data_IF_167433062051
#
_entry.id   IF_167433062051
#
_cell.length_a   1.000
_cell.length_b   1.000
_cell.length_c   1.000
_cell.angle_alpha   90.00
_cell.angle_beta   90.00
_cell.angle_gamma   90.00
#
_symmetry.space_group_name_H-M   'P 1'
#
loop_
_entity.id
_entity.type
_entity.pdbx_description
1 polymer ?
#
# COMPACT_ATOMS: atom_id res chain seq x y z
N UNK A 1 -34.78 15.52 4.21
CA UNK A 1 -34.65 14.40 3.46
C UNK A 1 -32.94 14.23 3.76
N UNK A 2 -32.43 12.96 4.44
CA UNK A 2 -32.96 11.78 5.08
C UNK A 2 -32.50 11.74 6.70
N UNK A 3 -33.50 11.13 7.50
CA UNK A 3 -33.13 10.92 9.04
C UNK A 3 -31.83 9.62 9.17
N UNK A 4 -30.87 10.00 9.09
CA UNK A 4 -29.53 8.32 9.79
C UNK A 4 -30.35 8.40 11.29
N UNK A 5 -30.76 7.03 11.41
CA UNK A 5 -31.33 6.67 12.84
C UNK A 5 -29.91 5.65 12.58
N UNK A 6 -29.39 5.87 13.62
CA UNK A 6 -28.04 4.60 14.11
C UNK A 6 -28.72 4.87 15.58
N UNK A 7 -29.34 3.68 15.91
CA UNK A 7 -29.62 3.43 17.39
C UNK A 7 -29.08 1.56 17.69
N UNK A 8 -28.09 1.96 17.67
CA UNK A 8 -27.18 0.51 18.83
C UNK A 8 -27.50 0.60 19.65
N UNK A 9 -28.32 -0.36 20.07
CA UNK A 9 -28.50 -0.54 21.91
C UNK A 9 -27.03 -1.11 21.93
N UNK A 10 -26.36 -0.54 22.60
CA UNK A 10 -25.53 -0.57 23.82
C UNK A 10 -25.88 -0.45 25.46
N UNK A 11 -25.90 -2.19 25.49
CA UNK A 11 -26.60 -1.85 27.16
C UNK A 11 -25.18 -1.39 27.54
N UNK A 12 -25.13 -1.13 28.64
CA UNK A 12 -24.01 -1.07 29.79
C UNK A 12 -23.04 -0.08 30.39
N UNK A 13 -23.58 0.59 31.37
CA UNK A 13 -22.61 1.44 32.23
C UNK A 13 -21.23 2.22 31.73
N UNK A 14 -22.21 3.86 31.85
CA UNK A 14 -21.24 4.80 33.07
C UNK A 14 -19.62 4.60 32.90
N UNK A 15 -19.33 6.07 33.12
CA UNK A 15 -17.78 7.16 33.46
C UNK A 15 -16.70 6.92 32.72
N UNK A 16 -16.39 8.37 32.19
CA UNK A 16 -14.74 9.18 32.29
C UNK A 16 -13.29 8.73 31.95
N UNK A 17 -13.28 10.05 31.47
CA UNK A 17 -12.02 10.42 31.08
C UNK A 17 -10.79 10.08 30.71
N UNK A 18 -10.49 10.18 29.28
CA UNK A 18 -9.31 10.49 28.86
C UNK A 18 -8.80 10.97 27.64
N UNK A 19 -8.26 12.18 27.25
CA UNK A 19 -7.74 12.39 26.71
C UNK A 19 -7.79 11.94 25.07
N UNK A 20 -8.00 12.96 24.21
CA UNK A 20 -7.52 12.74 23.02
C UNK A 20 -6.71 12.66 22.39
N UNK A 21 -6.15 11.35 23.02
CA UNK A 21 -4.97 11.07 22.37
C UNK A 21 -5.15 10.35 20.62
N UNK A 22 -3.70 10.63 19.74
CA UNK A 22 -3.79 10.79 18.48
C UNK A 22 -4.66 9.75 17.93
N UNK A 23 -5.57 9.57 17.28
CA UNK A 23 -6.17 8.03 16.56
C UNK A 23 -5.17 7.35 15.66
N UNK A 24 -5.25 6.30 16.50
CA UNK A 24 -4.35 5.10 16.45
C UNK A 24 -4.43 4.48 14.82
N UNK A 25 -3.26 4.92 14.00
CA UNK A 25 -2.61 4.05 12.94
C UNK A 25 -3.50 2.56 13.28
N UNK A 26 -4.48 2.46 13.04
CA UNK A 26 -4.98 1.10 12.76
C UNK A 26 -5.85 0.67 11.81
N UNK A 27 -5.60 0.75 10.77
CA UNK A 27 -6.53 -0.11 9.35
C UNK A 27 -5.39 -1.36 9.73
N UNK A 28 -6.14 -2.12 10.78
CA UNK A 28 -5.63 -3.93 10.56
C UNK A 28 -6.94 -4.35 9.83
N UNK A 29 -6.53 -4.54 8.85
CA UNK A 29 -6.80 -6.26 7.92
C UNK A 29 -8.44 -5.90 6.90
N UNK A 30 -7.98 -6.24 5.84
CA UNK A 30 -9.07 -6.91 5.30
C UNK A 30 -9.56 -5.74 4.07
N UNK A 31 -9.55 -4.69 4.62
CA UNK A 31 -10.09 -3.52 3.57
C UNK A 31 -9.20 -2.71 2.80
N UNK A 32 -7.98 -2.88 3.51
CA UNK A 32 -7.12 -2.26 3.19
C UNK A 32 -6.46 -2.42 1.65
N UNK A 33 -5.92 -3.79 1.38
CA UNK A 33 -5.84 -4.60 0.67
C UNK A 33 -6.03 -4.59 -0.60
N UNK A 34 -7.55 -4.72 -1.00
CA UNK A 34 -7.97 -4.54 -2.70
C UNK A 34 -8.28 -2.60 -2.42
N UNK A 35 -8.07 -1.69 -1.50
CA UNK A 35 -8.47 -0.10 -1.64
C UNK A 35 -6.39 -0.25 -2.27
N UNK A 36 -5.51 -0.59 -1.44
CA UNK A 36 -4.46 -0.80 -1.87
C UNK A 36 -3.93 -0.50 -2.96
N UNK A 37 -4.30 -2.23 -3.77
CA UNK A 37 -4.03 -2.31 -4.41
C UNK A 37 -4.82 -1.63 -6.25
N UNK A 38 -6.12 -1.44 -5.80
CA UNK A 38 -6.44 0.04 -6.94
C UNK A 38 -5.70 0.90 -7.01
N UNK A 39 -5.18 1.67 -5.80
CA UNK A 39 -4.58 2.44 -5.67
C UNK A 39 -3.70 2.57 -6.52
N UNK A 40 -2.47 1.79 -5.81
CA UNK A 40 -1.12 1.25 -6.78
C UNK A 40 -1.39 0.95 -8.24
N UNK A 41 -2.38 0.26 -8.68
CA UNK A 41 -2.83 0.09 -10.20
C UNK A 41 -2.53 1.49 -10.87
N UNK A 42 -3.99 2.62 -9.88
CA UNK A 42 -4.27 3.79 -10.70
C UNK A 42 -3.02 4.11 -10.65
N UNK A 43 -1.59 4.39 -9.36
CA UNK A 43 -0.49 5.25 -10.01
C UNK A 43 0.18 4.60 -10.73
N UNK A 44 0.57 3.80 -10.91
CA UNK A 44 1.33 2.79 -11.95
C UNK A 44 1.33 3.70 -13.30
N UNK A 45 -0.51 3.54 -13.44
CA UNK A 45 -1.11 3.72 -15.25
C UNK A 45 -1.15 5.41 -15.06
N UNK A 46 -1.12 5.99 -14.20
CA UNK A 46 -0.57 7.64 -14.26
C UNK A 46 0.98 8.39 -14.36
N UNK A 47 1.66 6.82 -14.12
CA UNK A 47 3.19 7.04 -14.18
C UNK A 47 3.41 6.42 -15.52
N UNK A 48 2.64 6.33 -16.49
CA UNK A 48 2.15 5.77 -17.34
C UNK A 48 3.16 3.88 -17.80
N UNK A 49 2.77 3.60 -16.71
CA UNK A 49 3.11 1.90 -16.83
C UNK A 49 1.99 1.32 -16.36
N UNK A 50 1.43 0.72 -17.62
CA UNK A 50 0.37 -0.41 -17.92
C UNK A 50 1.03 -2.10 -17.90
N UNK A 51 0.90 -2.72 -16.48
CA UNK A 51 0.90 -4.35 -16.77
C UNK A 51 0.10 -4.52 -17.27
N UNK A 52 0.07 -5.55 -17.62
CA UNK A 52 -0.52 -6.97 -18.54
C UNK A 52 -1.85 -7.35 -17.53
N UNK A 53 -1.65 -7.10 -16.09
CA UNK A 53 -2.82 -7.78 -15.47
C UNK A 53 -2.39 -7.11 -14.23
N UNK A 54 -3.54 -6.63 -12.87
CA UNK A 54 -3.40 -6.10 -11.68
C UNK A 54 -2.96 -6.94 -10.81
N UNK A 55 -3.53 -8.43 -11.14
CA UNK A 55 -2.61 -9.62 -10.11
C UNK A 55 -1.38 -9.50 -10.36
N UNK A 56 -1.13 -9.59 -11.78
CA UNK A 56 0.81 -9.42 -12.02
C UNK A 56 1.63 -8.28 -11.46
N UNK A 57 0.99 -7.12 -11.72
CA UNK A 57 1.39 -5.79 -10.84
C UNK A 57 1.86 -6.01 -9.66
N UNK A 58 0.57 -6.39 -8.86
CA UNK A 58 0.67 -6.69 -7.38
C UNK A 58 1.46 -7.82 -6.93
N UNK A 59 1.65 -9.35 -7.86
CA UNK A 59 2.56 -10.12 -7.15
C UNK A 59 3.93 -9.41 -7.46
N UNK A 60 3.98 -8.51 -8.37
CA UNK A 60 5.88 -7.92 -8.58
C UNK A 60 5.67 -6.81 -7.83
N UNK A 61 4.74 -6.48 -7.15
CA UNK A 61 5.13 -5.25 -6.12
C UNK A 61 5.77 -5.81 -5.08
N UNK A 62 4.83 -6.89 -4.76
CA UNK A 62 5.17 -7.48 -3.46
C UNK A 62 6.44 -8.46 -3.42
N UNK A 63 7.13 -8.42 -4.26
CA UNK A 63 8.67 -9.01 -4.43
C UNK A 63 9.25 -8.38 -4.58
N UNK A 64 8.99 -7.16 -4.55
CA UNK A 64 9.96 -5.54 -4.22
C UNK A 64 10.16 -5.47 -2.56
N UNK A 65 8.91 -5.74 -2.61
CA UNK A 65 9.02 -5.72 -0.61
C UNK A 65 9.85 -7.17 -0.15
N UNK A 66 9.79 -8.02 -0.72
CA UNK A 66 10.48 -8.89 -0.28
C UNK A 66 11.75 -9.06 -0.71
N UNK A 67 12.03 -8.72 -1.77
CA UNK A 67 13.52 -8.27 -2.31
C UNK A 67 14.12 -7.21 -0.98
N UNK A 68 13.48 -6.26 -0.76
CA UNK A 68 14.06 -5.22 0.24
C UNK A 68 14.37 -5.98 1.50
N UNK A 69 13.52 -6.73 1.68
CA UNK A 69 12.66 -7.73 3.18
C UNK A 69 14.50 -9.15 3.38
N UNK A 70 14.60 -9.45 2.35
CA UNK A 70 15.99 -9.93 1.71
C UNK A 70 17.61 -9.16 1.48
N UNK A 71 17.00 -7.71 2.28
CA UNK A 71 18.39 -7.15 2.17
C UNK A 71 18.63 -6.45 0.61
N UNK A 72 18.05 -6.46 -0.04
CA UNK A 72 19.06 -6.41 -1.66
C UNK A 72 19.03 -4.74 -1.38
N UNK A 73 19.85 -4.45 -2.46
CA UNK A 73 19.85 -2.61 -2.45
C UNK A 73 19.00 -2.50 -3.89
N UNK A 74 18.31 -1.52 -3.37
CA UNK A 74 17.63 -0.73 -4.54
C UNK A 74 17.43 -0.98 -5.41
N UNK A 75 18.88 -0.64 -6.45
CA UNK A 75 19.67 -1.02 -7.69
C UNK A 75 19.01 -2.49 -7.86
N UNK A 76 19.32 -3.78 -7.06
CA UNK A 76 18.96 -4.65 -7.29
C UNK A 76 17.61 -4.96 -7.04
N UNK A 77 16.92 -4.33 -6.71
CA UNK A 77 15.70 -4.71 -6.52
C UNK A 77 15.05 -3.79 -8.52
N UNK A 78 15.60 -2.61 -8.35
CA UNK A 78 14.88 -1.87 -9.55
C UNK A 78 15.41 -3.00 -10.86
N UNK A 79 16.54 -3.90 -10.85
CA UNK A 79 17.07 -4.70 -11.63
C UNK A 79 15.70 -5.84 -12.01
N UNK A 80 16.11 -6.03 -10.68
CA UNK A 80 14.80 -7.58 -10.77
C UNK A 80 13.51 -7.20 -11.61
N UNK A 81 12.88 -5.63 -10.80
CA UNK A 81 11.58 -5.64 -11.35
C UNK A 81 11.68 -5.39 -13.00
N UNK A 82 12.77 -4.47 -13.67
CA UNK A 82 12.99 -3.88 -15.40
C UNK A 82 13.28 -5.36 -16.06
N UNK A 83 13.65 -6.35 -15.68
CA UNK A 83 13.77 -7.89 -15.91
C UNK A 83 12.73 -8.80 -16.02
N UNK A 84 11.56 -8.59 -15.22
CA UNK A 84 10.38 -9.84 -14.74
C UNK A 84 9.29 -8.82 -15.41
N UNK A 85 9.34 -7.32 -15.67
CA UNK A 85 8.35 -6.81 -16.16
C UNK A 85 8.66 -5.94 -17.22
N UNK A 86 10.14 -5.79 -18.22
CA UNK A 86 10.46 -5.75 -19.26
C UNK A 86 10.24 -3.74 -19.15
N UNK A 87 10.15 -3.32 -18.32
CA UNK A 87 10.21 -1.42 -17.93
C UNK A 87 11.51 -1.20 -18.05
N UNK A 88 11.42 -0.34 -18.44
CA UNK A 88 13.05 0.89 -18.52
C UNK A 88 13.88 0.65 -17.42
N UNK A 89 14.52 0.77 -17.10
CA UNK A 89 15.05 0.89 -15.39
C UNK A 89 14.64 2.37 -15.08
N UNK A 90 13.64 3.61 -15.56
CA UNK A 90 13.42 4.18 -14.99
C UNK A 90 11.90 4.05 -14.70
N UNK A 91 11.34 3.35 -15.21
CA UNK A 91 9.88 2.76 -14.94
C UNK A 91 9.79 1.65 -13.90
N UNK A 92 11.10 1.02 -13.90
CA UNK A 92 11.36 0.39 -12.71
C UNK A 92 11.60 0.59 -11.40
N UNK A 93 12.11 1.69 -11.76
CA UNK A 93 12.39 2.75 -10.55
C UNK A 93 11.22 3.09 -10.09
N UNK A 94 10.02 3.69 -10.94
CA UNK A 94 8.81 4.18 -10.23
C UNK A 94 8.03 3.21 -9.34
N UNK A 95 7.75 2.37 -10.28
CA UNK A 95 7.28 1.01 -10.07
C UNK A 95 7.80 0.48 -8.98
N UNK A 96 8.94 0.42 -8.23
CA UNK A 96 9.57 -0.34 -7.32
C UNK A 96 9.50 0.96 -6.17
N UNK A 97 9.67 2.24 -6.52
CA UNK A 97 8.79 3.46 -5.62
C UNK A 97 7.47 2.96 -4.92
N UNK A 98 6.67 3.29 -5.76
CA UNK A 98 5.12 2.96 -6.19
C UNK A 98 5.03 1.80 -5.05
N UNK A 99 5.24 0.77 -5.22
CA UNK A 99 5.20 -0.46 -4.85
C UNK A 99 5.79 -0.58 -3.18
N UNK A 100 6.89 0.12 -2.94
CA UNK A 100 7.31 0.06 -1.38
C UNK A 100 6.51 1.01 -0.86
N UNK A 101 6.16 2.18 -1.36
CA UNK A 101 5.03 3.40 -0.98
C UNK A 101 3.81 2.54 -0.27
N UNK A 102 3.28 1.54 -0.98
CA UNK A 102 1.46 0.81 -0.78
C UNK A 102 1.98 -0.37 0.02
N UNK A 103 3.05 -0.52 0.01
CA UNK A 103 3.05 -2.20 0.52
C UNK A 103 4.01 -2.59 1.22
N UNK A 104 5.02 -1.60 1.55
CA UNK A 104 6.29 -2.01 2.77
C UNK A 104 6.82 -0.42 2.98
N UNK A 105 6.24 0.50 3.35
CA UNK A 105 6.07 2.07 3.40
C UNK A 105 7.65 2.09 4.74
N UNK A 106 7.61 1.34 5.50
CA UNK A 106 9.02 0.90 6.22
C UNK A 106 10.36 1.67 5.24
N UNK A 107 10.14 0.77 4.28
CA UNK A 107 11.39 0.77 3.13
C UNK A 107 11.83 2.72 2.19
N UNK A 108 10.97 3.09 2.53
CA UNK A 108 10.90 4.32 1.71
C UNK A 108 10.45 5.71 3.22
N UNK A 109 9.87 5.46 4.08
CA UNK A 109 9.51 6.36 5.13
C UNK A 109 10.96 6.49 5.91
N UNK A 110 11.84 6.85 5.21
CA UNK A 110 12.86 7.04 5.85
C UNK A 110 13.30 9.03 6.00
N UNK A 111 12.89 9.24 7.14
CA UNK A 111 12.50 10.59 7.68
C UNK A 111 14.03 11.44 7.55
#
# INVERSE_FOLDING_TARGET
MFTRRFTASLAGTTLTAATLGLAALGLAGTAGASTADDAFIAQIKADGITPPSSARAISEAHAVCSALDAGQSSKQVIAGVAQRTGLSSSGAHTFAVDAASAYCPQYVTTT
#
